data_IF_393979559192
#
_entry.id   IF_393979559192
#
_cell.length_a   1.000
_cell.length_b   1.000
_cell.length_c   1.000
_cell.angle_alpha   90.00
_cell.angle_beta   90.00
_cell.angle_gamma   90.00
#
_symmetry.space_group_name_H-M   'P 1'
#
loop_
_entity.id
_entity.type
_entity.pdbx_description
1 polymer ?
#
# COMPACT_ATOMS: atom_id res chain seq x y z
N UNK A 1 8.92 54.39 60.60
CA UNK A 1 8.17 53.62 59.57
C UNK A 1 8.70 52.97 58.60
N UNK A 2 9.08 51.46 58.63
CA UNK A 2 9.66 50.78 57.52
C UNK A 2 8.46 50.09 56.96
N UNK A 3 8.73 50.40 55.39
CA UNK A 3 7.88 49.38 54.91
C UNK A 3 8.44 48.34 54.18
N UNK A 4 8.66 47.20 54.53
CA UNK A 4 9.20 45.89 53.61
C UNK A 4 8.55 45.71 52.81
N UNK A 5 9.17 46.14 50.77
CA UNK A 5 8.50 45.78 50.04
C UNK A 5 9.27 44.07 49.69
N UNK A 6 8.16 43.19 49.84
CA UNK A 6 8.05 41.75 49.58
C UNK A 6 7.85 41.60 47.90
N UNK A 7 9.27 41.08 48.05
CA UNK A 7 9.82 40.52 46.36
C UNK A 7 9.23 39.52 45.74
N UNK A 8 8.29 39.03 45.13
CA UNK A 8 7.86 38.00 44.40
C UNK A 8 8.62 37.62 43.17
N UNK A 9 9.49 36.40 43.32
CA UNK A 9 10.39 35.82 42.74
C UNK A 9 8.92 34.74 41.78
N UNK A 10 8.40 35.30 40.46
CA UNK A 10 8.23 34.26 39.52
C UNK A 10 8.99 33.06 38.53
N UNK A 11 8.91 31.77 39.58
CA UNK A 11 9.55 30.55 38.70
C UNK A 11 8.82 30.33 37.86
N UNK A 12 9.19 31.08 36.35
CA UNK A 12 8.80 30.23 35.31
C UNK A 12 9.76 28.81 35.30
N UNK A 13 8.53 27.89 35.24
CA UNK A 13 8.75 26.65 34.40
C UNK A 13 8.83 26.56 33.37
N UNK A 14 10.23 26.26 32.91
CA UNK A 14 9.93 25.67 32.00
C UNK A 14 9.42 24.58 31.15
N UNK A 15 7.97 24.34 30.79
CA UNK A 15 7.82 22.61 30.84
C UNK A 15 8.29 22.49 29.20
N UNK A 16 9.33 21.59 29.46
CA UNK A 16 9.71 21.12 27.89
C UNK A 16 9.29 20.25 27.52
N UNK A 17 7.95 20.08 26.61
CA UNK A 17 7.42 19.32 25.66
C UNK A 17 8.40 18.70 24.87
N UNK A 18 8.99 17.37 25.23
CA UNK A 18 8.98 16.53 24.11
C UNK A 18 7.87 16.09 23.26
N UNK A 19 8.16 16.76 22.10
CA UNK A 19 6.89 16.34 21.15
C UNK A 19 8.15 15.04 20.54
N UNK A 20 7.69 14.11 21.16
CA UNK A 20 8.32 12.73 20.54
C UNK A 20 7.42 12.74 19.01
N UNK A 21 7.83 13.43 18.00
CA UNK A 21 7.05 12.94 16.71
C UNK A 21 7.77 11.22 16.21
N UNK A 22 6.32 10.35 16.74
CA UNK A 22 6.46 9.40 16.01
C UNK A 22 5.87 10.00 14.67
N UNK A 23 6.88 10.61 13.88
CA UNK A 23 5.76 10.91 12.42
C UNK A 23 5.67 9.27 11.71
N UNK A 24 4.73 8.89 12.29
CA UNK A 24 4.34 7.95 10.94
C UNK A 24 3.83 8.58 9.81
N UNK A 25 4.39 9.05 8.72
CA UNK A 25 3.94 9.52 7.90
C UNK A 25 3.26 8.87 7.02
N UNK A 26 1.94 9.72 7.08
CA UNK A 26 0.98 8.81 6.43
C UNK A 26 1.16 8.88 4.78
N UNK A 27 1.77 7.92 4.46
CA UNK A 27 1.79 8.02 2.81
C UNK A 27 0.02 8.71 2.01
N UNK A 28 0.32 9.36 1.68
CA UNK A 28 -0.45 10.13 0.64
C UNK A 28 -0.80 9.12 -0.52
N UNK A 29 -2.26 9.14 -0.96
CA UNK A 29 -2.46 8.04 -2.40
C UNK A 29 -1.73 8.02 -3.11
N UNK A 30 -1.47 9.32 -3.97
CA UNK A 30 -0.71 9.37 -4.84
C UNK A 30 0.51 8.95 -4.51
N UNK A 31 1.28 9.17 -3.79
CA UNK A 31 2.32 8.57 -3.02
C UNK A 31 2.65 6.55 -3.23
N UNK A 32 1.29 6.13 -2.58
CA UNK A 32 1.33 5.02 -2.69
C UNK A 32 0.65 4.29 -4.03
N UNK A 33 0.47 5.23 -5.24
CA UNK A 33 0.25 4.58 -5.85
C UNK A 33 1.26 4.08 -6.77
N UNK A 34 2.24 5.13 -6.84
CA UNK A 34 4.00 5.25 -7.66
C UNK A 34 4.73 4.18 -6.79
N UNK A 35 4.57 4.15 -5.70
CA UNK A 35 5.39 3.40 -4.80
C UNK A 35 4.64 1.62 -5.59
N UNK A 36 3.43 1.50 -4.81
CA UNK A 36 2.83 0.48 -5.85
C UNK A 36 3.43 0.47 -7.15
N UNK A 37 3.29 0.72 -8.08
CA UNK A 37 3.80 1.03 -9.47
C UNK A 37 5.45 0.24 -9.25
N UNK A 38 6.00 0.35 -9.11
CA UNK A 38 7.58 0.63 -8.19
C UNK A 38 7.66 -1.03 -8.10
N UNK A 39 7.21 -1.45 -7.10
CA UNK A 39 6.97 -2.65 -6.74
C UNK A 39 6.29 -3.58 -7.35
N UNK A 40 5.10 -3.24 -8.15
CA UNK A 40 4.77 -4.56 -9.25
C UNK A 40 5.76 -4.54 -9.83
N UNK A 41 6.12 -3.60 -10.75
CA UNK A 41 7.44 -4.06 -11.49
C UNK A 41 8.33 -4.36 -11.15
N UNK A 42 9.11 -4.55 -9.78
CA UNK A 42 10.19 -5.05 -8.79
C UNK A 42 9.81 -6.79 -8.90
N UNK A 43 8.51 -6.73 -8.21
CA UNK A 43 8.19 -8.32 -8.18
C UNK A 43 8.13 -8.88 -8.93
N UNK A 44 7.80 -8.12 -10.12
CA UNK A 44 7.47 -8.98 -11.41
C UNK A 44 6.22 -9.63 -11.70
N UNK A 45 4.88 -8.88 -11.47
CA UNK A 45 3.63 -8.43 -11.52
C UNK A 45 3.35 -8.28 -13.23
N UNK A 46 3.94 -7.36 -13.55
CA UNK A 46 3.88 -7.23 -14.78
C UNK A 46 4.17 -8.61 -15.94
N UNK A 47 5.53 -9.51 -15.73
CA UNK A 47 4.98 -10.78 -16.36
C UNK A 47 3.91 -11.35 -16.13
N UNK A 48 3.05 -11.67 -15.42
CA UNK A 48 1.67 -12.28 -16.08
C UNK A 48 0.53 -10.81 -16.49
N UNK A 49 0.25 -10.05 -15.34
CA UNK A 49 -0.50 -8.65 -15.30
C UNK A 49 -0.46 -7.52 -16.41
N UNK A 50 0.97 -7.84 -17.29
CA UNK A 50 1.18 -6.44 -18.04
C UNK A 50 1.81 -5.28 -17.38
N UNK A 51 2.42 -4.56 -17.65
CA UNK A 51 3.29 -3.43 -17.30
C UNK A 51 1.99 -2.46 -16.87
N UNK A 52 0.49 -2.66 -17.78
CA UNK A 52 -0.61 -1.29 -17.26
C UNK A 52 -1.40 -2.23 -16.67
N UNK A 53 -1.46 -3.86 -16.28
CA UNK A 53 -2.68 -4.84 -15.58
C UNK A 53 -3.60 -5.11 -16.38
N UNK A 54 -3.10 -5.18 -17.67
CA UNK A 54 -4.35 -5.44 -18.41
C UNK A 54 -4.63 -7.21 -18.65
N UNK A 55 -3.75 -7.75 -17.95
CA UNK A 55 -3.52 -9.36 -18.50
C UNK A 55 -2.80 -9.91 -19.30
N UNK A 56 -1.81 -8.77 -19.96
CA UNK A 56 -1.32 -9.20 -21.33
C UNK A 56 0.09 -9.36 -21.13
N UNK A 57 1.06 -9.39 -19.65
CA UNK A 57 1.95 -10.02 -20.09
C UNK A 57 2.68 -10.59 -20.74
N UNK A 58 4.16 -11.14 -21.16
CA UNK A 58 5.06 -11.49 -22.34
C UNK A 58 4.25 -13.09 -21.42
N UNK A 59 4.49 -13.57 -20.52
CA UNK A 59 4.07 -15.21 -20.74
C UNK A 59 2.23 -15.18 -20.49
N UNK A 60 1.29 -14.30 -20.66
CA UNK A 60 0.35 -14.54 -20.41
C UNK A 60 -0.78 -15.36 -20.93
N UNK A 61 -0.01 -15.40 -22.63
CA UNK A 61 -0.56 -16.22 -23.23
C UNK A 61 -0.44 -17.83 -23.11
N UNK A 62 0.57 -18.45 -22.38
CA UNK A 62 1.69 -19.48 -22.22
C UNK A 62 0.58 -19.92 -20.78
N UNK A 63 0.65 -19.35 -20.20
CA UNK A 63 -1.18 -19.86 -18.50
C UNK A 63 -2.07 -20.39 -18.97
N UNK A 64 -1.95 -21.58 -18.47
CA UNK A 64 -3.75 -22.48 -18.56
C UNK A 64 -4.92 -21.05 -18.07
N UNK A 65 -4.58 -20.79 -17.07
CA UNK A 65 -5.51 -19.49 -16.81
C UNK A 65 -4.89 -18.10 -17.26
N UNK A 66 -5.85 -17.66 -17.90
CA UNK A 66 -5.32 -16.19 -18.11
C UNK A 66 -5.09 -15.00 -17.02
N UNK A 67 -4.44 -14.23 -16.95
CA UNK A 67 -4.44 -13.38 -15.54
C UNK A 67 -5.05 -12.31 -15.80
N UNK A 68 -5.57 -11.65 -14.74
CA UNK A 68 -6.66 -10.73 -14.44
C UNK A 68 -6.05 -9.24 -15.17
N UNK A 69 -7.45 -8.60 -15.84
CA UNK A 69 -7.20 -7.35 -16.12
C UNK A 69 -8.18 -6.74 -14.72
N UNK A 70 -6.97 -5.49 -14.84
CA UNK A 70 -7.44 -5.08 -13.69
C UNK A 70 -8.58 -3.54 -14.01
N UNK A 71 -8.80 -3.29 -15.00
CA UNK A 71 -10.07 -2.18 -15.33
C UNK A 71 -10.58 -3.18 -15.09
N UNK A 72 -11.15 -4.50 -15.70
CA UNK A 72 -12.70 -5.67 -15.16
C UNK A 72 -12.70 -5.48 -13.49
N UNK A 73 -13.48 -4.32 -13.16
CA UNK A 73 -14.31 -4.11 -11.67
C UNK A 73 -15.01 -5.87 -11.27
N UNK A 74 -15.17 -5.52 -12.10
CA UNK A 74 -16.11 -7.51 -11.30
C UNK A 74 -14.88 -8.70 -11.49
N UNK A 75 -14.03 -8.56 -12.25
CA UNK A 75 -13.33 -9.39 -12.19
C UNK A 75 -12.60 -9.58 -10.78
N UNK A 76 -12.77 -8.85 -9.27
CA UNK A 76 -12.36 -8.92 -8.32
C UNK A 76 -12.89 -9.79 -7.23
N UNK A 77 -12.74 -11.34 -7.25
CA UNK A 77 -13.16 -12.00 -6.76
C UNK A 77 -13.44 -12.20 -5.25
N UNK A 78 -12.31 -11.59 -4.57
CA UNK A 78 -11.88 -11.06 -2.81
C UNK A 78 -12.02 -9.78 -2.77
N UNK A 79 -12.47 -8.95 -3.62
CA UNK A 79 -13.25 -7.77 -3.27
C UNK A 79 -11.68 -6.87 -3.84
N UNK A 80 -11.71 -5.24 -4.08
CA UNK A 80 -11.11 -4.14 -4.45
C UNK A 80 -10.23 -3.09 -3.28
N UNK A 81 -10.78 -3.39 -2.35
CA UNK A 81 -9.84 -3.24 -1.45
C UNK A 81 -8.79 -3.29 -0.94
N UNK A 82 -7.60 -2.27 -0.14
CA UNK A 82 -6.58 -2.53 -0.21
C UNK A 82 -5.42 -3.54 0.16
N UNK A 83 -7.14 -3.85 1.51
CA UNK A 83 -6.57 -5.04 2.20
C UNK A 83 -6.82 -6.56 1.45
N UNK A 84 -8.08 -6.61 1.12
CA UNK A 84 -8.25 -7.66 0.12
C UNK A 84 -7.37 -8.00 -1.33
N UNK A 85 -6.98 -6.41 -1.84
CA UNK A 85 -6.17 -7.10 -3.01
C UNK A 85 -4.48 -7.50 -2.00
N UNK A 86 -4.39 -7.18 -0.71
CA UNK A 86 -3.50 -7.59 -0.20
C UNK A 86 -3.25 -8.51 0.33
N UNK A 87 -4.13 -9.08 0.59
CA UNK A 87 -4.15 -10.65 0.75
C UNK A 87 -4.33 -11.48 -0.55
N UNK A 88 -5.44 -11.03 -0.99
CA UNK A 88 -4.90 -12.02 -2.71
C UNK A 88 -3.64 -12.23 -3.04
N UNK A 89 -2.34 -10.85 -2.62
CA UNK A 89 -1.28 -11.12 -3.25
C UNK A 89 -0.35 -12.26 -1.89
N UNK A 90 -0.75 -12.17 -1.02
CA UNK A 90 -0.52 -12.56 -0.13
C UNK A 90 -0.73 -14.57 -0.14
N UNK A 91 -1.86 -14.71 -0.23
CA UNK A 91 -2.81 -16.13 -0.43
C UNK A 91 -2.37 -16.96 -2.00
N UNK A 92 -2.61 -15.51 -2.91
CA UNK A 92 -2.82 -16.26 -4.32
C UNK A 92 -4.23 -16.28 -4.68
N UNK A 93 -4.69 -16.99 -5.85
CA UNK A 93 -5.73 -17.42 -6.12
C UNK A 93 -6.06 -18.30 -7.26
N UNK A 94 -5.52 -19.57 -6.43
CA UNK A 94 -5.33 -20.84 -6.86
C UNK A 94 -6.57 -21.77 -7.08
N UNK A 95 -7.26 -22.58 -7.82
CA UNK A 95 -7.95 -23.63 -8.18
C UNK A 95 -7.34 -24.86 -8.74
N UNK A 96 -7.61 -25.83 -7.87
CA UNK A 96 -6.31 -26.88 -7.91
C UNK A 96 -4.71 -26.34 -7.86
N UNK A 97 -4.01 -26.34 -9.32
CA UNK A 97 -2.53 -26.38 -9.54
C UNK A 97 -2.85 -25.25 -10.47
N UNK A 98 -3.70 -23.98 -11.04
CA UNK A 98 -3.87 -23.64 -11.92
C UNK A 98 -4.22 -22.11 -11.06
N UNK A 99 -3.75 -20.91 -11.58
CA UNK A 99 -3.98 -19.72 -11.44
C UNK A 99 -2.77 -18.86 -10.49
N UNK A 100 -3.13 -17.48 -9.82
CA UNK A 100 -1.71 -17.22 -9.24
C UNK A 100 -1.42 -17.06 -8.14
N UNK A 101 -0.28 -17.72 -7.94
CA UNK A 101 0.92 -18.27 -6.74
C UNK A 101 0.50 -17.01 -5.54
N UNK A 102 0.92 -17.36 -4.76
CA UNK A 102 0.71 -16.40 -3.22
C UNK A 102 2.10 -16.19 -3.04
N UNK A 103 2.40 -14.46 -2.71
CA UNK A 103 3.81 -13.80 -2.19
C UNK A 103 3.42 -13.56 -0.86
N UNK A 104 3.73 -14.37 0.13
CA UNK A 104 3.58 -14.33 1.46
C UNK A 104 5.03 -13.72 2.05
N UNK A 105 6.26 -13.95 1.57
CA UNK A 105 7.12 -12.89 1.62
C UNK A 105 7.00 -12.04 1.20
N UNK A 106 6.43 -11.33 0.51
CA UNK A 106 6.36 -9.47 0.31
C UNK A 106 5.78 -9.18 1.86
N UNK A 107 6.45 -8.16 2.46
CA UNK A 107 5.58 -7.50 3.76
C UNK A 107 4.45 -6.99 2.91
N UNK A 108 3.62 -7.20 4.13
CA UNK A 108 2.08 -6.71 3.98
C UNK A 108 2.14 -5.09 3.60
N UNK A 109 2.82 -3.77 4.06
CA UNK A 109 2.47 -2.74 3.48
C UNK A 109 3.20 -2.32 2.25
N UNK A 110 4.00 -3.39 1.42
CA UNK A 110 4.44 -3.19 -0.04
C UNK A 110 3.44 -4.35 -0.86
N UNK A 111 2.59 -4.88 -0.11
CA UNK A 111 1.55 -5.70 -0.93
C UNK A 111 0.46 -4.74 -0.89
N UNK A 112 0.05 -3.92 0.32
CA UNK A 112 -0.73 -2.87 0.48
C UNK A 112 -0.73 -1.74 -0.72
N UNK A 113 0.76 -1.24 -1.02
CA UNK A 113 0.81 -0.12 -1.99
C UNK A 113 0.84 -0.73 -2.75
N UNK A 114 1.11 -1.94 -3.55
CA UNK A 114 0.87 -2.81 -4.78
C UNK A 114 -0.58 -2.75 -4.98
N UNK A 115 -1.31 -2.89 -3.84
CA UNK A 115 -2.74 -2.82 -3.80
C UNK A 115 -3.22 -2.17 -4.44
N UNK A 116 -2.57 -0.59 -4.13
CA UNK A 116 -2.89 0.85 -4.34
C UNK A 116 -3.32 1.26 -6.01
N UNK A 117 -1.63 1.09 -6.34
CA UNK A 117 -1.39 0.77 -7.83
C UNK A 117 -2.63 0.19 -8.58
N UNK A 118 -2.79 -1.14 -7.87
CA UNK A 118 -3.66 -2.10 -8.65
C UNK A 118 -5.26 -1.34 -8.56
N UNK A 119 -5.63 -1.31 -7.32
CA UNK A 119 -7.05 -0.29 -7.83
C UNK A 119 -6.80 1.00 -8.38
N UNK A 120 -6.00 1.89 -8.99
CA UNK A 120 -6.23 3.19 -9.37
C UNK A 120 -6.21 2.65 -10.67
N UNK A 121 -5.73 1.42 -11.33
CA UNK A 121 -5.50 1.38 -12.47
C UNK A 121 -7.12 1.47 -13.58
N UNK A 122 -8.28 1.16 -12.83
CA UNK A 122 -9.33 1.62 -13.07
C UNK A 122 -10.31 2.90 -13.56
N UNK A 123 -9.27 3.57 -12.68
CA UNK A 123 -9.73 5.60 -12.71
C UNK A 123 -8.89 5.92 -13.66
N UNK A 124 -7.72 5.23 -14.27
CA UNK A 124 -7.10 5.67 -15.37
C UNK A 124 -7.97 5.65 -16.69
N UNK A 125 -9.13 5.15 -17.25
CA UNK A 125 -9.91 5.02 -18.48
C UNK A 125 -11.02 6.29 -18.34
#
# INVERSE_FOLDING_TARGET
MNFFAIGMTSAVILLSSCSGSDDVSVESRPEAVTRGKLLYDRYGCAVCHGTEGRGDGPVARSLNTRPRDFRDVEAFKNGRSLGAISETIRAGVMDQDVGMPGYPHIPNEERRAIGAYVASIHESD
#
